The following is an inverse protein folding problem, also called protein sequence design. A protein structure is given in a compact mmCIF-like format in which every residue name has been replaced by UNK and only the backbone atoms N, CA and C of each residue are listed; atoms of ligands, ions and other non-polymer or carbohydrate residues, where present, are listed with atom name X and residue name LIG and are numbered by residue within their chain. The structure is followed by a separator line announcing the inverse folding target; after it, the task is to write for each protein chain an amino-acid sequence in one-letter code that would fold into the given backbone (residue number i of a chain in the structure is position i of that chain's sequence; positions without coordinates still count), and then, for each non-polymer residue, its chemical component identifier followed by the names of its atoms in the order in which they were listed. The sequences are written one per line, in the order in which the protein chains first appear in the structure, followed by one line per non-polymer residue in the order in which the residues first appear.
data_IF_987473542043
#
_entry.id   IF_987473542043
#
_cell.length_a   1.000
_cell.length_b   1.000
_cell.length_c   1.000
_cell.angle_alpha   90.00
_cell.angle_beta   90.00
_cell.angle_gamma   90.00
#
_symmetry.space_group_name_H-M   'P 1'
#
loop_
_entity.id
_entity.type
_entity.pdbx_description
1 polymer ?
#
# COMPACT_ATOMS: atom_id res chain seq x y z
N UNK A 1 -50.85 -3.18 66.69
CA UNK A 1 -49.28 -4.00 66.02
C UNK A 1 -49.31 -4.06 64.75
N UNK A 2 -47.82 -3.14 64.51
CA UNK A 2 -48.02 -2.60 63.13
C UNK A 2 -47.75 -3.73 61.69
N UNK A 3 -47.71 -3.73 60.97
CA UNK A 3 -47.59 -5.01 59.63
C UNK A 3 -46.27 -4.37 59.01
N UNK A 4 -45.24 -4.30 59.60
CA UNK A 4 -44.12 -3.56 59.10
C UNK A 4 -43.01 -4.78 58.03
N UNK A 5 -43.76 -5.61 57.03
CA UNK A 5 -42.68 -6.69 56.78
C UNK A 5 -43.33 -6.66 55.23
N UNK A 6 -43.71 -5.55 54.66
CA UNK A 6 -43.64 -5.38 53.51
C UNK A 6 -42.05 -5.06 52.75
N UNK A 7 -41.09 -6.25 52.64
CA UNK A 7 -40.22 -6.36 52.53
C UNK A 7 -39.68 -6.26 50.90
N UNK A 8 -39.53 -4.60 50.64
CA UNK A 8 -38.51 -4.35 49.65
C UNK A 8 -37.88 -5.23 48.77
N UNK A 9 -38.32 -5.68 48.20
CA UNK A 9 -38.11 -6.53 46.83
C UNK A 9 -37.80 -4.86 45.69
N UNK A 10 -36.57 -4.87 46.21
CA UNK A 10 -36.07 -4.05 45.18
C UNK A 10 -36.05 -4.78 43.90
N UNK A 11 -36.80 -4.12 42.78
CA UNK A 11 -36.92 -4.31 41.66
C UNK A 11 -35.74 -4.30 41.02
N UNK A 12 -34.84 -5.97 41.13
CA UNK A 12 -33.75 -6.46 40.52
C UNK A 12 -34.40 -5.44 38.57
N UNK A 13 -33.34 -4.70 38.23
CA UNK A 13 -33.53 -3.79 36.86
C UNK A 13 -33.03 -4.87 35.80
N UNK A 14 -34.21 -5.83 35.63
CA UNK A 14 -33.60 -6.77 34.40
C UNK A 14 -33.83 -6.54 33.29
N UNK A 15 -34.30 -4.71 33.06
CA UNK A 15 -33.93 -4.29 31.78
C UNK A 15 -32.71 -3.94 31.65
N UNK A 16 -31.59 -4.35 31.80
CA UNK A 16 -30.41 -4.06 31.63
C UNK A 16 -29.39 -4.81 31.03
N UNK A 17 -30.15 -6.27 30.48
CA UNK A 17 -29.11 -7.37 30.17
C UNK A 17 -29.46 -7.29 28.65
N UNK A 18 -30.40 -6.62 27.92
CA UNK A 18 -30.92 -6.19 26.27
C UNK A 18 -29.93 -4.86 25.63
N UNK A 19 -29.81 -4.07 26.58
CA UNK A 19 -29.27 -2.79 25.64
C UNK A 19 -27.46 -2.97 25.26
N UNK A 20 -26.88 -3.58 26.01
CA UNK A 20 -25.31 -3.43 26.04
C UNK A 20 -24.88 -4.42 24.38
N UNK A 21 -25.68 -5.39 24.23
CA UNK A 21 -25.57 -6.04 22.83
C UNK A 21 -25.47 -5.06 21.39
N UNK A 22 -25.74 -3.62 21.45
CA UNK A 22 -25.94 -2.94 20.31
C UNK A 22 -25.23 -1.84 19.97
N UNK A 23 -24.29 -1.79 20.27
CA UNK A 23 -23.35 -1.12 19.89
C UNK A 23 -21.93 -1.70 19.13
N UNK A 24 -22.13 -2.65 18.69
CA UNK A 24 -20.70 -2.77 17.57
C UNK A 24 -20.47 -1.87 17.02
N UNK A 25 -19.77 -0.75 17.41
CA UNK A 25 -19.60 0.41 17.03
C UNK A 25 -19.22 0.25 15.28
N UNK A 26 -19.80 0.65 14.56
CA UNK A 26 -19.62 0.81 13.46
C UNK A 26 -18.14 2.04 13.33
N UNK A 27 -16.77 1.37 13.10
CA UNK A 27 -15.60 2.02 13.08
C UNK A 27 -15.36 3.58 12.09
N UNK A 28 -16.04 4.20 12.58
CA UNK A 28 -15.68 5.95 11.65
C UNK A 28 -14.19 5.83 11.86
N UNK A 29 -13.53 5.72 10.67
CA UNK A 29 -11.93 6.15 10.11
C UNK A 29 -12.12 7.52 10.33
N UNK A 30 -10.63 7.45 10.96
CA UNK A 30 -10.21 9.03 12.11
C UNK A 30 -9.51 9.38 11.24
N UNK A 31 -9.60 10.80 11.06
CA UNK A 31 -8.71 12.07 10.34
C UNK A 31 -7.24 11.60 10.66
N UNK A 32 -6.56 11.24 12.19
CA UNK A 32 -5.19 11.04 12.53
C UNK A 32 -4.95 9.31 11.49
N UNK A 33 -5.74 8.47 11.32
CA UNK A 33 -5.85 7.32 11.18
C UNK A 33 -5.52 7.25 9.38
N UNK A 34 -6.19 8.70 8.87
CA UNK A 34 -5.71 8.83 7.12
C UNK A 34 -4.55 9.48 7.34
N UNK A 35 -4.41 10.29 8.16
CA UNK A 35 -2.84 11.17 8.54
C UNK A 35 -1.44 10.19 7.95
N UNK A 36 -1.92 8.65 8.99
CA UNK A 36 -0.82 8.44 9.01
C UNK A 36 -0.50 7.23 8.16
N UNK A 37 -1.86 6.79 7.36
CA UNK A 37 -1.73 6.14 5.99
C UNK A 37 -1.44 6.46 5.20
N UNK A 38 -1.32 7.78 4.63
CA UNK A 38 -0.91 8.71 3.72
C UNK A 38 0.32 9.07 3.77
N UNK A 39 0.94 9.15 5.07
CA UNK A 39 2.64 9.46 5.76
C UNK A 39 3.05 8.05 4.90
N UNK A 40 3.03 6.54 5.60
CA UNK A 40 3.64 5.86 4.94
C UNK A 40 3.56 5.27 3.99
N UNK A 41 2.38 5.48 3.02
CA UNK A 41 2.25 5.75 1.40
C UNK A 41 3.45 6.78 1.11
N UNK A 42 3.54 7.69 1.52
CA UNK A 42 4.59 9.15 0.97
C UNK A 42 5.98 8.55 1.46
N UNK A 43 6.40 7.65 2.10
CA UNK A 43 7.68 7.11 2.99
C UNK A 43 8.09 5.96 1.85
N UNK A 44 7.03 5.22 1.54
CA UNK A 44 7.04 4.03 0.86
C UNK A 44 7.35 4.51 -0.50
N UNK A 45 6.20 5.60 -1.11
CA UNK A 45 6.80 5.90 -2.58
C UNK A 45 8.21 6.34 -2.85
N UNK A 46 8.34 7.61 -1.82
CA UNK A 46 9.65 8.08 -2.00
C UNK A 46 10.59 6.88 -2.05
N UNK A 47 11.25 5.87 -1.89
CA UNK A 47 11.77 4.62 -1.62
C UNK A 47 11.87 4.36 -2.81
N UNK A 48 10.42 3.71 -3.37
CA UNK A 48 10.31 3.18 -4.01
C UNK A 48 10.50 3.27 -5.77
N UNK A 49 10.13 4.57 -5.68
CA UNK A 49 9.98 5.22 -7.59
C UNK A 49 11.48 5.42 -7.74
N UNK A 50 12.51 5.99 -7.41
CA UNK A 50 13.84 5.69 -8.01
C UNK A 50 14.56 4.59 -7.90
N UNK A 51 13.91 3.48 -7.01
CA UNK A 51 14.38 1.87 -7.07
C UNK A 51 13.90 1.61 -8.42
N UNK A 52 12.84 2.06 -9.12
CA UNK A 52 12.13 1.64 -10.04
C UNK A 52 12.92 1.93 -10.90
N UNK A 53 13.08 3.71 -11.15
CA UNK A 53 14.07 4.15 -12.04
C UNK A 53 15.39 3.71 -12.97
N UNK A 54 16.21 3.20 -11.72
CA UNK A 54 16.97 2.62 -11.82
C UNK A 54 17.07 1.21 -12.29
N UNK A 55 16.23 0.86 -12.57
CA UNK A 55 15.58 -0.24 -13.28
C UNK A 55 15.79 -0.13 -14.85
N UNK A 56 14.51 1.08 -15.30
CA UNK A 56 14.68 1.42 -17.02
C UNK A 56 16.04 2.41 -17.05
N UNK A 57 16.81 2.78 -16.56
CA UNK A 57 18.66 3.29 -16.72
C UNK A 57 19.22 1.89 -17.11
N UNK A 58 18.98 1.26 -16.53
CA UNK A 58 19.98 -0.23 -16.84
C UNK A 58 19.67 -1.08 -17.87
N UNK A 59 18.31 -0.48 -18.24
CA UNK A 59 17.70 -1.06 -19.75
C UNK A 59 18.32 -0.20 -20.87
N UNK A 60 18.32 1.17 -20.87
CA UNK A 60 18.19 1.72 -21.78
C UNK A 60 19.81 1.58 -21.90
N UNK A 61 21.01 1.80 -20.87
CA UNK A 61 22.50 1.91 -21.36
C UNK A 61 23.07 0.21 -22.00
N UNK A 62 22.46 -0.65 -21.73
CA UNK A 62 22.22 -2.07 -22.24
C UNK A 62 22.41 -2.25 -23.44
N UNK A 63 20.70 -1.79 -23.84
CA UNK A 63 20.13 -1.32 -24.99
C UNK A 63 21.16 -0.89 -26.49
N UNK A 64 21.65 0.78 -25.75
CA UNK A 64 22.15 1.66 -26.39
C UNK A 64 23.78 0.84 -26.70
N UNK A 65 24.06 0.41 -25.97
CA UNK A 65 25.31 -0.51 -26.10
C UNK A 65 25.36 -2.15 -27.60
N UNK A 66 24.37 -1.85 -27.24
CA UNK A 66 24.06 -3.56 -28.18
C UNK A 66 24.29 -3.00 -29.58
N UNK A 67 23.06 -1.60 -29.42
CA UNK A 67 22.91 -1.08 -30.96
C UNK A 67 24.36 -0.45 -31.66
N UNK A 68 25.22 -0.02 -30.56
CA UNK A 68 26.03 0.75 -31.33
C UNK A 68 27.12 -0.55 -31.86
N UNK A 69 27.15 -2.29 -31.01
CA UNK A 69 27.68 -2.86 -31.03
C UNK A 69 27.32 -3.35 -32.69
N UNK A 70 26.01 -3.60 -32.66
CA UNK A 70 25.43 -3.83 -34.46
C UNK A 70 25.59 -2.60 -35.17
N UNK A 71 25.34 -1.83 -35.40
CA UNK A 71 26.13 -0.47 -35.87
C UNK A 71 27.36 -0.72 -36.73
N UNK A 72 28.42 -1.09 -35.31
CA UNK A 72 29.85 -1.14 -35.86
C UNK A 72 29.79 -2.49 -36.81
N UNK A 73 29.16 -3.66 -36.27
CA UNK A 73 29.32 -5.24 -37.10
C UNK A 73 28.70 -4.75 -38.56
N UNK A 74 27.60 -4.53 -38.64
CA UNK A 74 27.09 -3.86 -39.54
C UNK A 74 28.15 -3.12 -41.12
N UNK A 75 28.44 -1.80 -40.37
CA UNK A 75 29.29 -1.06 -40.77
C UNK A 75 30.79 -2.21 -41.13
N UNK A 76 31.08 -3.16 -40.27
CA UNK A 76 32.65 -3.78 -40.97
C UNK A 76 32.32 -4.56 -42.26
N UNK A 77 31.01 -5.49 -42.06
CA UNK A 77 30.34 -6.16 -42.80
C UNK A 77 30.23 -5.32 -44.61
N UNK A 78 29.87 -3.93 -44.54
CA UNK A 78 29.38 -3.12 -45.42
C UNK A 78 31.00 -3.46 -46.27
N UNK A 79 32.00 -2.95 -45.74
CA UNK A 79 33.55 -2.90 -45.91
C UNK A 79 34.24 -3.62 -46.38
N UNK A 80 33.72 -4.88 -45.85
CA UNK A 80 33.76 -6.22 -46.61
C UNK A 80 33.69 -6.58 -47.53
N UNK A 81 32.12 -6.57 -48.12
CA UNK A 81 31.82 -6.51 -49.43
C UNK A 81 31.97 -5.66 -49.89
N UNK A 82 32.39 -4.57 -49.60
CA UNK A 82 32.96 -3.04 -50.98
C UNK A 82 34.33 -3.36 -51.37
N UNK A 83 35.26 -4.45 -50.77
CA UNK A 83 36.50 -4.83 -50.69
C UNK A 83 36.59 -5.81 -51.62
N UNK A 84 35.51 -6.70 -52.01
CA UNK A 84 35.66 -7.94 -52.66
C UNK A 84 34.89 -7.67 -53.94
N UNK A 85 34.78 -6.75 -54.62
CA UNK A 85 34.97 -6.23 -55.67
C UNK A 85 35.75 -5.31 -56.46
#
# INVERSE_FOLDING_TARGET
MDDSRTNRWRSATTGQALGQARRAGLSAFTLLELLVVVGIIAVLTSITLPAMKGLGRSATSKGATRQLMEDLRYARQIALRNRST
#
